data_IF_843894734508
#
_entry.id   IF_843894734508
#
_cell.length_a   1.000
_cell.length_b   1.000
_cell.length_c   1.000
_cell.angle_alpha   90.00
_cell.angle_beta   90.00
_cell.angle_gamma   90.00
#
_symmetry.space_group_name_H-M   'P 1'
#
loop_
_entity.id
_entity.type
_entity.pdbx_description
1 polymer ?
#
# COMPACT_ATOMS: atom_id res chain seq x y z
N UNK A 1 20.51 -4.50 19.23
CA UNK A 1 21.79 -4.13 18.62
C UNK A 1 22.41 -3.40 19.03
N UNK A 2 22.33 -2.47 20.14
CA UNK A 2 22.97 -0.69 20.14
C UNK A 2 24.03 -0.15 19.08
N UNK A 3 24.99 0.09 18.89
CA UNK A 3 25.25 0.89 18.25
C UNK A 3 25.84 0.30 16.42
N UNK A 4 26.19 -1.01 17.07
CA UNK A 4 26.38 -1.91 15.64
C UNK A 4 26.08 -3.69 15.89
N UNK A 5 25.04 -3.50 16.71
CA UNK A 5 24.42 -5.42 16.44
C UNK A 5 24.88 -6.14 17.35
N UNK A 6 26.14 -5.36 18.25
CA UNK A 6 27.38 -6.58 19.29
C UNK A 6 26.03 -6.60 20.83
N UNK A 7 25.08 -5.57 20.93
CA UNK A 7 24.67 -5.21 22.43
C UNK A 7 25.44 -4.89 23.12
N UNK A 8 26.82 -4.25 23.28
CA UNK A 8 27.35 -3.50 23.79
C UNK A 8 26.36 -2.60 24.49
N UNK A 9 26.80 -2.09 25.54
CA UNK A 9 26.04 -1.05 26.87
C UNK A 9 24.65 -1.49 27.02
N UNK A 10 24.28 -2.73 26.78
CA UNK A 10 22.97 -3.17 27.36
C UNK A 10 23.00 -4.40 27.99
N UNK A 11 21.78 -4.61 28.87
CA UNK A 11 21.61 -5.68 29.79
C UNK A 11 21.14 -6.79 29.19
N UNK A 12 21.06 -8.20 29.46
CA UNK A 12 20.98 -9.37 29.08
C UNK A 12 19.42 -9.37 28.83
N UNK A 13 18.86 -10.21 28.08
CA UNK A 13 17.33 -9.99 27.81
C UNK A 13 16.80 -8.53 27.87
N UNK A 14 17.53 -7.89 27.67
CA UNK A 14 16.86 -5.89 27.15
C UNK A 14 15.58 -6.50 26.26
N UNK A 15 16.18 -6.56 24.53
CA UNK A 15 15.75 -6.94 24.12
C UNK A 15 14.12 -7.90 23.63
N UNK A 16 14.11 -8.62 24.24
CA UNK A 16 13.31 -9.30 24.57
C UNK A 16 12.36 -8.75 25.43
N UNK A 17 12.38 -8.24 26.72
CA UNK A 17 11.58 -7.70 27.65
C UNK A 17 10.83 -6.36 26.83
N UNK A 18 11.83 -5.56 25.87
CA UNK A 18 11.51 -4.66 25.28
C UNK A 18 10.63 -5.11 24.26
N UNK A 19 10.64 -5.96 23.49
CA UNK A 19 9.74 -6.37 22.39
C UNK A 19 8.41 -7.06 22.89
N UNK A 20 8.51 -7.67 23.66
CA UNK A 20 7.42 -7.84 25.32
C UNK A 20 6.46 -6.97 25.37
N UNK A 21 7.25 -5.36 25.88
CA UNK A 21 6.53 -4.31 25.84
C UNK A 21 5.77 -3.78 24.98
N UNK A 22 6.64 -3.49 24.02
CA UNK A 22 6.06 -2.77 22.69
C UNK A 22 4.79 -3.86 22.19
N UNK A 23 4.88 -5.47 22.59
CA UNK A 23 3.57 -5.86 22.03
C UNK A 23 2.30 -5.69 22.78
N UNK A 24 2.82 -5.48 24.23
CA UNK A 24 1.45 -5.39 25.13
C UNK A 24 0.69 -4.11 24.90
N UNK A 25 1.80 -2.94 24.53
CA UNK A 25 1.45 -1.72 24.05
C UNK A 25 0.31 -1.93 23.27
N UNK A 26 0.46 -2.24 21.97
CA UNK A 26 0.54 -2.34 20.60
C UNK A 26 -0.91 -3.01 20.13
N UNK A 27 -1.44 -4.75 20.90
CA UNK A 27 -1.67 -5.62 20.45
C UNK A 27 -1.06 -6.58 19.43
N UNK A 28 -0.10 -5.57 18.72
CA UNK A 28 0.66 -6.49 17.70
C UNK A 28 2.31 -7.74 18.17
N UNK A 29 2.14 -8.82 17.64
CA UNK A 29 3.23 -10.06 18.45
C UNK A 29 4.48 -9.57 17.69
N UNK A 30 5.53 -8.35 18.68
CA UNK A 30 6.44 -7.62 18.42
C UNK A 30 7.53 -8.96 18.44
N UNK A 31 8.55 -8.93 18.12
CA UNK A 31 9.70 -9.93 18.20
C UNK A 31 10.87 -9.61 18.71
N UNK A 32 11.68 -9.31 18.99
CA UNK A 32 13.30 -9.36 19.25
C UNK A 32 13.93 -9.97 17.80
N UNK A 33 14.44 -9.44 16.78
CA UNK A 33 15.37 -9.84 16.03
C UNK A 33 16.07 -10.51 15.85
N UNK A 34 16.29 -12.49 15.26
CA UNK A 34 16.99 -12.96 15.63
C UNK A 34 19.05 -12.61 15.54
N UNK A 35 19.04 -12.29 14.45
CA UNK A 35 20.37 -11.42 14.36
C UNK A 35 20.07 -9.80 14.27
N UNK A 36 20.71 -9.35 14.91
CA UNK A 36 20.92 -7.79 15.26
C UNK A 36 21.94 -7.32 14.21
N UNK A 37 22.67 -7.82 13.43
CA UNK A 37 23.52 -7.02 12.35
C UNK A 37 23.26 -6.82 11.17
N UNK A 38 22.42 -7.93 11.03
CA UNK A 38 21.56 -8.07 9.49
C UNK A 38 20.10 -6.56 9.72
N UNK A 39 19.57 -6.91 10.77
CA UNK A 39 18.81 -5.54 11.39
C UNK A 39 18.80 -4.55 11.71
N UNK A 40 20.29 -4.35 11.29
CA UNK A 40 21.02 -2.38 11.20
C UNK A 40 21.77 -2.47 9.64
N UNK A 41 22.21 -3.24 9.61
CA UNK A 41 23.33 -3.50 8.09
C UNK A 41 21.82 -3.00 6.85
N UNK A 42 20.65 -3.57 6.81
CA UNK A 42 20.15 -3.89 5.69
C UNK A 42 18.30 -3.37 5.87
N UNK A 43 17.66 -3.14 5.15
CA UNK A 43 15.96 -3.20 5.08
C UNK A 43 15.44 -3.88 4.69
N UNK A 44 15.87 -5.53 4.45
CA UNK A 44 15.05 -6.15 3.40
C UNK A 44 13.70 -6.98 3.73
N UNK A 45 13.30 -7.07 4.68
CA UNK A 45 12.11 -6.85 5.37
C UNK A 45 11.18 -5.71 4.48
N UNK A 46 11.75 -4.71 4.39
CA UNK A 46 10.92 -3.37 4.19
C UNK A 46 10.77 -3.54 2.76
N UNK A 47 12.05 -4.12 2.04
CA UNK A 47 12.28 -4.33 0.22
C UNK A 47 11.48 -5.14 0.18
N UNK A 48 10.86 -6.34 0.69
CA UNK A 48 9.83 -7.38 0.85
C UNK A 48 8.70 -6.97 0.60
N UNK A 49 8.50 -6.39 1.66
CA UNK A 49 7.15 -5.30 1.98
C UNK A 49 6.48 -4.72 0.63
N UNK A 50 7.49 -4.00 0.03
CA UNK A 50 7.34 -2.86 -0.81
C UNK A 50 7.27 -3.89 -2.04
N UNK A 51 7.97 -4.74 -2.01
CA UNK A 51 7.35 -5.44 -3.42
C UNK A 51 5.78 -6.61 -3.22
N UNK A 52 5.65 -6.61 -2.00
CA UNK A 52 4.07 -7.14 -1.93
C UNK A 52 3.07 -5.54 -2.07
N UNK A 53 3.36 -4.62 -1.86
CA UNK A 53 2.66 -3.53 -2.61
C UNK A 53 2.54 -3.33 -3.32
N UNK A 54 3.68 -3.50 -4.39
CA UNK A 54 3.97 -3.46 -5.48
C UNK A 54 2.92 -4.71 -6.48
N UNK A 55 3.10 -5.57 -6.11
CA UNK A 55 1.74 -6.21 -6.51
C UNK A 55 0.63 -6.18 -6.01
N UNK A 56 -0.17 -5.78 -5.06
CA UNK A 56 -1.40 -5.52 -4.92
C UNK A 56 -1.27 -4.04 -5.80
N UNK A 57 -0.73 -2.92 -6.34
CA UNK A 57 -0.51 -1.93 -7.22
C UNK A 57 -0.92 -2.40 -8.46
N UNK A 58 -0.35 -3.42 -9.06
CA UNK A 58 -0.74 -4.31 -10.18
C UNK A 58 -2.15 -4.58 -10.32
N UNK A 59 -2.66 -5.29 -9.38
CA UNK A 59 -3.85 -5.61 -9.30
C UNK A 59 -4.96 -4.80 -9.33
N UNK A 60 -4.72 -3.89 -8.37
CA UNK A 60 -5.61 -2.70 -8.36
C UNK A 60 -5.40 -1.56 -9.35
N UNK A 61 -4.66 -1.74 -10.50
CA UNK A 61 -4.50 -1.08 -11.56
C UNK A 61 -5.54 -1.88 -12.57
N UNK A 62 -5.26 -2.80 -12.58
CA UNK A 62 -6.42 -3.92 -13.96
C UNK A 62 -7.61 -3.88 -13.35
N UNK A 63 -8.38 -3.61 -12.10
CA UNK A 63 -9.19 -3.95 -11.34
C UNK A 63 -9.98 -2.33 -12.08
N UNK A 64 -9.37 -1.29 -11.53
CA UNK A 64 -9.70 0.37 -12.06
C UNK A 64 -10.33 0.04 -13.44
N UNK A 65 -8.63 0.31 -14.46
CA UNK A 65 -8.49 -0.32 -15.86
C UNK A 65 -10.09 -1.02 -16.50
N UNK A 66 -10.52 -2.33 -15.61
CA UNK A 66 -11.33 -3.05 -15.95
C UNK A 66 -12.78 -1.69 -16.12
N UNK A 67 -13.26 -1.32 -14.74
CA UNK A 67 -14.20 -0.78 -14.33
C UNK A 67 -13.97 0.72 -15.16
N UNK A 68 -13.15 1.46 -15.85
CA UNK A 68 -13.59 2.51 -16.23
C UNK A 68 -13.62 2.32 -17.58
N UNK A 69 -13.08 1.05 -18.18
CA UNK A 69 -13.51 0.52 -19.99
C UNK A 69 -14.62 -0.09 -20.24
N UNK A 70 -15.32 -0.85 -18.94
CA UNK A 70 -16.68 -1.06 -18.94
C UNK A 70 -17.65 0.00 -18.86
N UNK A 71 -17.00 0.99 -18.38
CA UNK A 71 -18.37 2.19 -18.16
C UNK A 71 -18.06 3.12 -18.96
N UNK A 72 -17.08 3.00 -20.45
CA UNK A 72 -17.11 3.95 -21.08
C UNK A 72 -18.52 3.73 -22.29
N UNK A 73 -18.55 5.26 -21.92
CA UNK A 73 -19.41 5.39 -23.02
C UNK A 73 -20.15 7.27 -22.90
N UNK A 74 -21.44 7.30 -23.43
CA UNK A 74 -22.48 6.62 -23.17
C UNK A 74 -23.35 5.91 -24.60
N UNK A 75 -22.38 6.49 -25.53
CA UNK A 75 -22.73 5.96 -26.65
C UNK A 75 -21.91 5.36 -27.66
N UNK A 76 -20.67 5.84 -27.64
CA UNK A 76 -19.30 5.49 -28.89
C UNK A 76 -18.27 4.76 -27.81
N UNK A 77 -18.63 3.48 -26.76
CA UNK A 77 -18.17 3.13 -25.81
C UNK A 77 -18.05 1.54 -25.52
N UNK A 78 -17.81 0.88 -24.48
CA UNK A 78 -18.49 -0.09 -24.06
C UNK A 78 -19.87 -0.32 -23.33
N UNK A 79 -20.44 0.32 -22.11
CA UNK A 79 -21.07 1.21 -21.47
C UNK A 79 -21.81 -0.22 -21.12
N UNK A 80 -21.14 -1.08 -20.78
CA UNK A 80 -21.97 -2.88 -19.73
C UNK A 80 -22.37 -1.90 -18.01
N UNK A 81 -21.55 -1.05 -17.67
CA UNK A 81 -21.67 -0.98 -16.40
C UNK A 81 -21.89 0.63 -16.04
N UNK A 82 -22.90 1.17 -15.08
CA UNK A 82 -22.90 2.64 -14.71
C UNK A 82 -22.31 2.63 -13.35
N UNK A 83 -21.42 3.89 -13.65
CA UNK A 83 -20.72 4.25 -12.73
C UNK A 83 -21.71 5.79 -11.62
N UNK A 84 -21.30 5.84 -10.47
CA UNK A 84 -21.39 7.23 -9.72
C UNK A 84 -21.28 8.35 -10.23
N UNK A 85 -22.16 9.33 -10.22
CA UNK A 85 -21.66 10.58 -10.89
C UNK A 85 -21.56 11.56 -9.35
N UNK A 86 -20.39 11.45 -9.54
CA UNK A 86 -19.50 12.48 -7.70
C UNK A 86 -19.11 14.16 -8.37
N UNK A 87 -19.14 13.61 -9.46
CA UNK A 87 -18.42 15.22 -9.89
C UNK A 87 -19.37 15.65 -11.50
N UNK A 88 -19.42 16.80 -11.76
CA UNK A 88 -20.01 17.03 -12.78
C UNK A 88 -18.31 17.10 -14.15
N UNK A 89 -18.85 15.93 -14.75
CA UNK A 89 -17.40 15.66 -16.14
C UNK A 89 -17.82 16.48 -16.76
N UNK A 90 -18.56 17.40 -17.40
CA UNK A 90 -18.31 18.51 -18.02
C UNK A 90 -19.14 19.70 -17.75
N UNK A 91 -18.87 20.67 -17.62
CA UNK A 91 -20.27 22.19 -17.55
C UNK A 91 -20.95 21.92 -18.61
N UNK A 92 -20.37 21.21 -20.03
CA UNK A 92 -21.35 21.69 -21.22
C UNK A 92 -22.38 20.39 -21.75
N UNK A 93 -21.69 18.85 -20.89
CA UNK A 93 -22.11 17.95 -21.31
C UNK A 93 -22.92 17.14 -20.31
N UNK A 94 -24.50 17.02 -20.55
CA UNK A 94 -25.23 16.72 -19.02
C UNK A 94 -25.02 15.14 -19.55
N UNK A 95 -25.38 14.39 -18.56
CA UNK A 95 -25.37 12.90 -18.57
C UNK A 95 -23.87 12.43 -18.24
N UNK A 96 -22.35 13.08 -18.99
CA UNK A 96 -21.84 12.91 -18.62
C UNK A 96 -20.67 12.42 -17.41
N UNK A 97 -19.95 11.43 -17.31
CA UNK A 97 -19.36 10.63 -16.13
C UNK A 97 -17.97 10.48 -16.68
N UNK A 98 -17.11 10.93 -15.54
CA UNK A 98 -15.94 10.85 -15.96
C UNK A 98 -15.68 9.88 -14.76
N UNK A 99 -14.72 8.55 -14.80
CA UNK A 99 -14.35 7.61 -13.85
C UNK A 99 -13.65 8.32 -12.72
N UNK A 100 -13.28 9.55 -12.46
CA UNK A 100 -12.13 10.01 -11.51
C UNK A 100 -11.42 9.47 -10.38
N UNK A 101 -12.45 8.39 -9.93
CA UNK A 101 -12.21 7.55 -9.06
C UNK A 101 -11.00 6.19 -9.34
N UNK A 102 -11.50 5.90 -10.83
CA UNK A 102 -10.09 4.64 -11.11
C UNK A 102 -9.35 5.95 -11.32
N UNK A 103 -9.41 7.00 -12.41
CA UNK A 103 -7.94 7.76 -12.62
C UNK A 103 -7.14 8.16 -11.51
N UNK A 104 -7.81 8.37 -10.76
CA UNK A 104 -7.17 8.74 -9.11
C UNK A 104 -6.13 7.48 -8.70
N UNK A 105 -7.22 6.54 -8.52
CA UNK A 105 -6.88 4.89 -7.87
C UNK A 105 -5.62 4.88 -9.41
N UNK A 106 -5.50 5.04 -10.56
CA UNK A 106 -4.46 4.25 -11.21
C UNK A 106 -3.35 5.39 -11.17
N UNK A 107 -3.11 6.55 -11.46
CA UNK A 107 -2.63 7.29 -10.22
C UNK A 107 -1.44 6.70 -9.43
N UNK A 108 -2.07 6.64 -8.38
CA UNK A 108 -1.92 5.95 -6.92
C UNK A 108 -1.13 4.31 -7.57
N UNK A 109 -1.68 4.15 -7.94
CA UNK A 109 -0.78 2.68 -8.32
C UNK A 109 0.78 2.70 -9.12
N UNK A 110 0.35 3.41 -9.83
CA UNK A 110 1.94 4.52 -11.27
C UNK A 110 2.70 4.84 -9.96
N UNK A 111 2.72 5.52 -8.82
CA UNK A 111 3.59 6.21 -7.64
C UNK A 111 3.55 5.16 -6.78
N UNK A 112 3.22 3.68 -6.94
CA UNK A 112 3.87 2.65 -5.72
C UNK A 112 4.93 1.86 -6.64
N UNK A 113 4.62 2.08 -7.72
CA UNK A 113 5.74 0.92 -8.78
C UNK A 113 6.70 1.63 -8.86
#
# INVERSE_FOLDING_TARGET
GTAVGTGLNTSKGWSEAMAKQISEMTGYPFTSAPNKFEALAASDALVEISGALNTIACSLMKVANDIRLLSSGPRCGIGEISIPANEPGSSIMPGKVNPTQCESLTMACCQVM
#
